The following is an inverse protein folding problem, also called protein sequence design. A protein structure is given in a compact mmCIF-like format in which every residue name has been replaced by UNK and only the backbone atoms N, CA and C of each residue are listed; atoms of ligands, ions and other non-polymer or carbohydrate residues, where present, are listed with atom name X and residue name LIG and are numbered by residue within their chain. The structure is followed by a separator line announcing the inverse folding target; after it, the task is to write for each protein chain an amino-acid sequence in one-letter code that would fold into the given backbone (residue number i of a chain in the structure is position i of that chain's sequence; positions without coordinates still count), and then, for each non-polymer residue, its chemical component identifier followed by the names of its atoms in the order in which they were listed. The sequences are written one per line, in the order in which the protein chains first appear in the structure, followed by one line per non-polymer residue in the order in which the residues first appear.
data_IF_086243421587
#
_entry.id   IF_086243421587
#
_cell.length_a   1.000
_cell.length_b   1.000
_cell.length_c   1.000
_cell.angle_alpha   90.00
_cell.angle_beta   90.00
_cell.angle_gamma   90.00
#
_symmetry.space_group_name_H-M   'P 1'
#
loop_
_entity.id
_entity.type
_entity.pdbx_description
1 polymer ?
#
# COMPACT_ATOMS: atom_id res chain seq x y z
N UNK A 1 -86.32 -44.24 5.45
CA UNK A 1 -85.95 -43.24 5.38
C UNK A 1 -84.89 -42.80 6.06
N UNK A 2 -83.95 -42.82 5.64
CA UNK A 2 -82.61 -42.28 5.90
C UNK A 2 -82.27 -41.13 5.59
N UNK A 3 -81.88 -39.93 6.08
CA UNK A 3 -81.50 -38.82 6.66
C UNK A 3 -79.71 -38.83 6.00
N UNK A 4 -79.22 -38.42 5.32
CA UNK A 4 -77.76 -38.37 5.00
C UNK A 4 -77.49 -36.99 5.11
N UNK A 5 -76.74 -36.59 6.07
CA UNK A 5 -76.08 -35.12 6.23
C UNK A 5 -74.71 -35.11 5.26
N UNK A 6 -74.80 -33.82 4.80
CA UNK A 6 -73.52 -33.73 3.97
C UNK A 6 -72.99 -32.82 5.01
N UNK A 7 -71.50 -33.00 5.06
CA UNK A 7 -70.73 -31.95 5.93
C UNK A 7 -69.83 -31.27 5.31
N UNK A 8 -70.04 -29.64 4.66
CA UNK A 8 -69.07 -29.24 4.31
C UNK A 8 -67.95 -28.61 4.87
N UNK A 9 -66.65 -29.27 4.95
CA UNK A 9 -65.30 -29.07 5.35
C UNK A 9 -65.01 -27.55 4.08
N UNK A 10 -64.66 -26.89 5.28
CA UNK A 10 -64.15 -25.03 4.83
C UNK A 10 -62.95 -25.08 5.01
N UNK A 11 -61.65 -25.33 3.45
CA UNK A 11 -60.48 -25.54 3.71
C UNK A 11 -60.07 -23.47 3.63
N UNK A 12 -59.25 -23.05 4.59
CA UNK A 12 -58.91 -22.23 5.28
C UNK A 12 -57.43 -22.57 4.25
N UNK A 13 -57.21 -21.71 3.55
CA UNK A 13 -55.90 -21.34 2.43
C UNK A 13 -55.13 -20.35 3.35
N UNK A 14 -54.34 -20.39 4.24
CA UNK A 14 -53.17 -19.66 5.03
C UNK A 14 -52.19 -19.37 3.63
N UNK A 15 -52.44 -18.18 3.13
CA UNK A 15 -51.24 -17.26 2.25
C UNK A 15 -50.18 -16.49 3.10
N UNK A 16 -48.98 -17.62 3.69
CA UNK A 16 -48.26 -16.84 3.97
C UNK A 16 -47.84 -15.60 2.88
N UNK A 17 -47.70 -14.90 3.39
CA UNK A 17 -46.77 -13.37 2.51
C UNK A 17 -45.23 -13.90 3.07
N UNK A 18 -44.71 -14.33 2.56
CA UNK A 18 -42.87 -14.06 2.50
C UNK A 18 -42.90 -13.04 2.33
N UNK A 19 -42.34 -12.31 2.97
CA UNK A 19 -41.65 -10.50 2.90
C UNK A 19 -40.12 -10.97 2.47
N UNK A 20 -39.94 -11.18 1.96
CA UNK A 20 -38.42 -11.33 1.06
C UNK A 20 -37.97 -9.43 1.67
N UNK A 21 -37.04 -9.31 2.71
CA UNK A 21 -35.96 -8.86 2.86
C UNK A 21 -34.88 -8.90 1.98
N UNK A 22 -35.26 -7.66 0.89
CA UNK A 22 -34.39 -7.05 -0.13
C UNK A 22 -33.54 -6.81 0.59
N UNK A 23 -32.55 -7.79 1.15
CA UNK A 23 -30.82 -7.40 1.29
C UNK A 23 -30.08 -6.14 0.40
N UNK A 24 -30.38 -4.95 1.10
CA UNK A 24 -30.16 -3.97 0.43
C UNK A 24 -28.12 -4.46 -0.05
N UNK A 25 -27.90 -4.56 -1.46
CA UNK A 25 -26.47 -4.97 -1.49
C UNK A 25 -25.63 -3.36 -0.88
N UNK A 26 -25.32 -3.58 -0.35
CA UNK A 26 -24.94 -2.22 -0.14
C UNK A 26 -23.78 -1.56 -0.68
N UNK A 27 -24.29 -0.52 -1.28
CA UNK A 27 -23.31 0.25 -3.01
C UNK A 27 -21.56 -0.14 -1.76
N UNK A 28 -21.01 -0.46 -2.87
CA UNK A 28 -19.56 -0.19 -2.54
C UNK A 28 -19.06 0.82 -2.31
N UNK A 29 -18.31 1.05 -1.56
CA UNK A 29 -17.66 2.53 -1.12
C UNK A 29 -16.56 2.15 -1.41
N UNK A 30 -16.11 3.67 -1.05
CA UNK A 30 -14.29 3.94 -1.62
C UNK A 30 -13.56 3.33 -0.10
N UNK A 31 -14.14 3.70 0.95
CA UNK A 31 -13.44 3.16 1.86
C UNK A 31 -13.70 1.37 1.84
N UNK A 32 -14.72 0.85 0.72
CA UNK A 32 -13.97 -0.93 1.09
C UNK A 32 -13.43 -0.92 0.00
N UNK A 33 -13.42 -0.72 -1.20
CA UNK A 33 -12.16 -1.05 -2.17
C UNK A 33 -10.78 -0.83 -1.29
N UNK A 34 -10.67 0.07 -0.49
CA UNK A 34 -9.13 0.68 0.02
C UNK A 34 -9.13 -0.41 0.73
N UNK A 35 -10.30 -0.67 1.85
CA UNK A 35 -9.49 -2.33 2.71
C UNK A 35 -9.54 -3.26 1.92
N UNK A 36 -10.28 -4.07 0.88
CA UNK A 36 -9.98 -5.21 -0.42
C UNK A 36 -8.70 -4.96 -0.33
N UNK A 37 -8.11 -3.76 -1.24
CA UNK A 37 -6.96 -3.83 -1.23
C UNK A 37 -5.38 -3.54 -0.49
N UNK A 38 -5.82 -3.18 0.73
CA UNK A 38 -5.29 -3.76 2.22
C UNK A 38 -5.27 -5.03 2.62
N UNK A 39 -6.03 -5.78 2.67
CA UNK A 39 -5.89 -6.75 2.99
C UNK A 39 -6.00 -8.18 2.14
N UNK A 40 -5.58 -7.05 0.54
CA UNK A 40 -4.73 -8.16 -0.23
C UNK A 40 -3.87 -9.58 0.19
N UNK A 41 -3.89 -10.62 -0.26
CA UNK A 41 -2.84 -11.36 0.24
C UNK A 41 -1.84 -11.01 -0.43
N UNK A 42 -0.43 -10.51 0.27
CA UNK A 42 0.44 -10.56 -0.23
C UNK A 42 1.89 -11.04 0.90
N UNK A 43 1.65 -12.07 0.96
CA UNK A 43 2.59 -12.97 2.08
C UNK A 43 2.99 -12.36 3.47
N UNK A 44 3.30 -13.06 4.82
CA UNK A 44 3.62 -13.00 5.76
C UNK A 44 5.10 -11.90 5.81
N UNK A 45 5.99 -12.43 4.61
CA UNK A 45 7.18 -12.09 4.63
C UNK A 45 7.65 -12.15 3.53
N UNK A 46 8.81 -10.95 3.03
CA UNK A 46 9.80 -11.11 1.63
C UNK A 46 10.95 -10.60 2.09
N UNK A 47 11.40 -11.15 0.92
CA UNK A 47 13.04 -10.77 0.63
C UNK A 47 12.96 -10.58 -0.92
N UNK A 48 13.84 -9.38 -1.17
CA UNK A 48 13.56 -9.53 -2.36
C UNK A 48 15.27 -7.52 -2.68
N UNK A 49 15.81 -8.42 -3.96
CA UNK A 49 16.29 -6.71 -4.50
C UNK A 49 15.50 -6.09 -4.98
N UNK A 50 15.97 -4.72 -4.75
CA UNK A 50 15.05 -3.29 -5.24
C UNK A 50 16.67 -2.40 -6.11
N UNK A 51 15.89 -2.04 -7.04
CA UNK A 51 16.61 -1.48 -8.20
C UNK A 51 16.33 0.29 -7.75
N UNK A 52 16.58 1.08 -7.48
CA UNK A 52 16.18 2.49 -7.31
C UNK A 52 17.16 3.48 -8.54
N UNK A 53 16.17 4.01 -9.44
CA UNK A 53 17.24 4.74 -10.60
C UNK A 53 16.46 6.10 -10.27
N UNK A 54 16.98 7.45 -9.80
CA UNK A 54 16.72 8.10 -9.79
C UNK A 54 17.35 9.60 -11.05
N UNK A 55 16.27 10.37 -11.70
CA UNK A 55 16.45 11.23 -13.24
C UNK A 55 16.08 12.23 -13.01
N UNK A 56 16.88 13.12 -13.16
CA UNK A 56 16.76 14.73 -13.13
C UNK A 56 16.31 15.38 -14.23
N UNK A 57 15.84 16.39 -13.98
CA UNK A 57 15.39 16.65 -15.76
C UNK A 57 16.34 16.99 -16.47
N UNK A 58 16.99 16.75 -16.36
CA UNK A 58 18.10 16.46 -17.68
C UNK A 58 18.75 15.24 -17.51
N UNK A 59 17.86 14.32 -17.47
CA UNK A 59 18.34 12.56 -18.18
C UNK A 59 19.46 11.91 -17.20
N UNK A 60 20.14 13.16 -16.45
CA UNK A 60 21.43 12.22 -15.62
C UNK A 60 20.47 10.95 -14.75
N UNK A 61 20.98 9.78 -14.84
CA UNK A 61 20.60 8.77 -13.86
C UNK A 61 21.67 8.67 -12.67
N UNK A 62 20.86 8.30 -11.75
CA UNK A 62 22.03 7.50 -10.45
C UNK A 62 21.28 6.95 -10.19
N UNK A 63 21.78 5.15 -9.95
CA UNK A 63 21.27 4.02 -10.03
C UNK A 63 21.58 3.42 -8.65
N UNK A 64 20.63 2.94 -7.43
CA UNK A 64 21.37 2.34 -5.93
C UNK A 64 20.41 0.94 -6.47
N UNK A 65 21.31 -0.11 -5.80
CA UNK A 65 20.82 -1.26 -5.49
C UNK A 65 20.36 -2.30 -4.34
N UNK A 66 19.59 -2.31 -3.43
CA UNK A 66 19.00 -1.97 -2.40
C UNK A 66 18.49 -3.71 -1.77
N UNK A 67 19.19 -4.20 -0.65
CA UNK A 67 18.72 -5.76 -0.48
C UNK A 67 17.32 -5.40 0.80
N UNK A 68 16.57 -5.66 0.46
CA UNK A 68 14.83 -5.65 1.59
C UNK A 68 14.73 -6.95 1.98
N UNK A 69 14.28 -6.56 3.25
CA UNK A 69 13.48 -7.59 4.15
C UNK A 69 12.09 -7.13 4.17
N UNK A 70 11.05 -7.71 4.49
CA UNK A 70 9.57 -7.16 5.30
C UNK A 70 9.52 -8.47 5.61
N UNK A 71 8.34 -7.93 7.05
CA UNK A 71 7.99 -9.33 8.23
C UNK A 71 6.44 -8.49 8.73
N UNK A 72 5.61 -9.32 8.55
CA UNK A 72 4.15 -8.77 9.42
C UNK A 72 4.13 -9.58 10.47
N UNK A 73 4.27 -8.38 11.36
CA UNK A 73 4.23 -8.75 13.07
C UNK A 73 3.23 -8.83 14.30
N UNK A 74 3.26 -9.10 14.93
CA UNK A 74 1.83 -8.93 15.45
C UNK A 74 0.51 -9.61 15.79
N UNK A 75 -0.19 -10.03 16.77
CA UNK A 75 -0.97 -11.05 16.61
C UNK A 75 -1.83 -11.20 15.81
N UNK A 76 -2.13 -10.52 15.00
CA UNK A 76 -3.02 -10.17 14.02
C UNK A 76 -2.21 -9.68 12.38
N UNK A 77 -0.94 -9.64 12.98
CA UNK A 77 0.20 -9.80 11.68
C UNK A 77 -0.41 -8.49 10.49
N UNK A 78 -0.61 -7.39 11.24
CA UNK A 78 -1.31 -6.28 10.62
C UNK A 78 -0.21 -4.92 11.13
N UNK A 79 0.63 -5.24 11.71
CA UNK A 79 2.50 -4.43 11.62
C UNK A 79 3.03 -4.63 10.78
N UNK A 80 4.04 -4.00 10.40
CA UNK A 80 5.18 -4.64 9.81
C UNK A 80 6.05 -3.92 9.83
N UNK A 81 7.36 -4.64 9.77
CA UNK A 81 8.99 -3.68 10.12
C UNK A 81 9.30 -4.59 8.74
N UNK A 82 10.23 -3.53 8.38
CA UNK A 82 10.82 -3.55 6.95
C UNK A 82 12.51 -3.02 7.38
N UNK A 83 13.22 -3.54 6.62
CA UNK A 83 14.50 -3.71 6.69
C UNK A 83 15.26 -3.01 5.12
N UNK A 84 16.07 -1.98 4.96
CA UNK A 84 16.93 -1.74 3.58
C UNK A 84 18.00 -1.84 3.68
N UNK A 85 19.10 -2.18 2.94
CA UNK A 85 19.75 -2.29 3.15
C UNK A 85 20.67 -1.41 1.14
N UNK A 86 21.60 -0.20 1.26
CA UNK A 86 22.25 -0.18 -0.03
C UNK A 86 23.40 -0.76 0.16
N UNK A 87 23.85 -1.03 -0.94
CA UNK A 87 24.48 -2.29 -1.60
C UNK A 87 25.54 -1.48 -2.25
N UNK A 88 24.91 -0.44 -3.10
CA UNK A 88 25.29 0.46 -4.33
C UNK A 88 25.02 1.72 -4.61
N UNK A 89 25.78 2.83 -5.20
CA UNK A 89 27.33 2.67 -5.28
C UNK A 89 27.66 3.55 -4.01
N UNK A 90 29.25 3.24 -3.89
CA UNK A 90 29.82 3.37 -2.84
C UNK A 90 29.36 4.54 -1.83
N UNK A 91 29.08 5.76 -2.39
CA UNK A 91 28.77 7.01 -1.35
C UNK A 91 27.41 6.58 -0.82
N UNK A 92 26.45 5.63 -1.11
CA UNK A 92 25.83 5.00 0.03
C UNK A 92 25.65 3.79 0.39
N UNK A 93 26.91 2.91 0.13
CA UNK A 93 26.97 1.75 0.80
C UNK A 93 27.32 1.80 2.00
N UNK A 94 26.18 0.54 2.57
CA UNK A 94 26.08 0.23 4.11
C UNK A 94 25.43 1.66 4.48
N UNK A 95 24.40 2.04 4.05
CA UNK A 95 23.34 2.97 4.68
C UNK A 95 22.33 1.82 4.77
N UNK A 96 21.67 2.15 6.11
CA UNK A 96 20.49 1.26 6.18
C UNK A 96 19.66 1.75 6.34
N UNK A 97 17.81 1.56 6.18
CA UNK A 97 16.41 1.81 6.51
C UNK A 97 15.70 1.07 7.40
N UNK A 98 15.40 1.59 8.23
CA UNK A 98 14.72 0.30 9.28
C UNK A 98 12.94 1.40 9.78
N UNK A 99 12.18 0.65 9.13
CA UNK A 99 10.71 1.04 9.61
C UNK A 99 10.41 0.18 10.18
N UNK A 100 9.49 0.24 11.69
CA UNK A 100 8.21 -0.37 12.20
C UNK A 100 6.97 0.67 12.28
N UNK A 101 6.03 -0.48 11.29
CA UNK A 101 4.73 0.11 10.67
C UNK A 101 3.61 -0.63 11.25
N UNK A 102 2.80 0.58 12.21
CA UNK A 102 1.95 0.44 12.98
C UNK A 102 0.53 0.39 12.11
N UNK A 103 -0.49 -0.66 12.45
CA UNK A 103 -2.22 -0.71 11.81
C UNK A 103 -2.90 0.30 12.85
N UNK A 104 -2.13 1.19 13.76
CA UNK A 104 -2.79 1.73 14.63
C UNK A 104 -3.00 3.06 14.04
N UNK A 105 -4.51 3.57 13.79
CA UNK A 105 -4.37 4.86 13.05
C UNK A 105 -4.01 5.92 14.15
N UNK A 106 -3.14 6.81 14.17
CA UNK A 106 -3.36 8.27 14.74
C UNK A 106 -1.73 7.70 15.35
N UNK A 107 -1.21 6.68 15.27
CA UNK A 107 0.14 6.12 15.53
C UNK A 107 0.87 6.21 14.68
N UNK A 108 2.13 7.20 15.01
CA UNK A 108 3.14 7.81 14.23
C UNK A 108 4.17 6.13 13.87
N UNK A 109 4.41 6.32 12.88
CA UNK A 109 5.20 5.06 12.61
C UNK A 109 6.70 5.16 13.30
N UNK A 110 7.72 4.14 13.63
CA UNK A 110 9.35 4.22 13.98
C UNK A 110 10.23 4.17 12.88
N UNK A 111 10.50 4.95 12.06
CA UNK A 111 11.52 5.04 11.00
C UNK A 111 13.24 5.78 11.57
N UNK A 112 13.77 4.69 11.32
CA UNK A 112 15.06 4.88 11.54
C UNK A 112 16.72 4.91 10.17
N UNK A 113 17.40 5.70 10.11
CA UNK A 113 18.21 5.84 8.89
C UNK A 113 19.81 5.88 9.72
N UNK A 114 20.34 4.61 9.50
CA UNK A 114 21.89 4.44 9.36
C UNK A 114 22.55 5.20 8.33
N UNK A 115 23.34 6.18 8.64
CA UNK A 115 24.18 6.73 7.66
C UNK A 115 25.90 6.08 7.81
N UNK A 116 26.52 5.38 7.22
CA UNK A 116 27.97 4.76 7.37
C UNK A 116 28.95 5.81 7.42
N UNK A 117 28.96 7.09 6.86
CA UNK A 117 29.80 7.92 6.90
C UNK A 117 30.10 8.51 7.93
N UNK A 118 29.00 8.80 8.87
CA UNK A 118 28.52 9.43 10.22
C UNK A 118 28.83 8.39 11.69
N UNK A 119 28.67 6.97 11.16
CA UNK A 119 28.44 6.23 12.16
C UNK A 119 27.04 6.06 12.67
N UNK A 120 26.31 6.86 12.62
CA UNK A 120 24.90 7.26 13.39
C UNK A 120 24.04 6.99 12.88
N UNK A 121 22.66 6.05 13.99
CA UNK A 121 21.49 5.97 13.91
C UNK A 121 20.82 7.40 14.03
N UNK A 122 19.82 7.87 13.47
CA UNK A 122 18.90 8.59 13.66
C UNK A 122 17.46 8.52 13.38
N UNK A 123 16.56 8.66 14.18
CA UNK A 123 15.25 8.46 14.05
C UNK A 123 14.64 9.34 13.26
N UNK A 124 13.99 9.38 12.43
CA UNK A 124 13.17 9.86 11.56
C UNK A 124 11.77 10.38 11.96
N UNK A 125 11.46 11.39 12.22
CA UNK A 125 10.32 11.80 13.24
C UNK A 125 9.31 11.69 12.06
N UNK A 126 7.37 11.50 12.59
CA UNK A 126 6.39 11.18 11.94
C UNK A 126 6.35 12.97 10.92
N UNK A 127 6.74 13.89 11.36
CA UNK A 127 6.68 14.91 10.51
C UNK A 127 7.53 15.29 9.30
N UNK A 128 8.72 14.11 9.45
CA UNK A 128 9.94 14.49 8.69
C UNK A 128 9.44 13.19 7.56
N UNK A 129 9.07 12.04 8.35
CA UNK A 129 8.48 10.66 7.74
C UNK A 129 7.54 11.14 6.09
N UNK A 130 6.48 11.50 6.56
CA UNK A 130 5.48 12.05 5.65
C UNK A 130 6.26 13.84 4.85
N UNK A 131 6.68 14.36 4.64
CA UNK A 131 7.24 15.25 4.22
C UNK A 131 8.79 15.39 3.54
N UNK A 132 9.80 14.54 3.66
CA UNK A 132 11.02 14.72 3.78
C UNK A 132 11.27 13.62 2.24
N UNK A 133 12.10 13.47 1.83
CA UNK A 133 11.93 12.63 0.42
C UNK A 133 13.07 11.68 0.99
N UNK A 134 12.61 10.15 0.80
CA UNK A 134 13.54 9.58 1.14
C UNK A 134 14.72 9.03 0.10
N UNK A 135 15.85 9.22 0.42
CA UNK A 135 17.13 9.28 0.02
C UNK A 135 17.45 9.97 -1.07
N UNK A 136 16.35 11.29 -1.45
CA UNK A 136 16.41 12.11 -2.80
C UNK A 136 15.83 11.43 -3.98
N UNK A 137 14.81 10.46 -3.48
CA UNK A 137 14.10 9.98 -4.31
C UNK A 137 12.56 11.13 -4.79
N UNK A 138 11.42 10.49 -5.69
CA UNK A 138 10.16 10.83 -5.14
C UNK A 138 9.70 11.05 -4.52
N UNK A 139 10.04 9.47 -3.36
CA UNK A 139 9.36 9.01 -2.88
C UNK A 139 9.34 9.39 -1.29
N UNK A 140 8.42 9.68 -0.62
CA UNK A 140 8.80 10.48 0.91
C UNK A 140 9.11 9.25 1.82
N UNK A 141 9.07 9.20 3.21
CA UNK A 141 9.94 8.16 3.80
C UNK A 141 8.65 7.99 4.66
N UNK A 142 7.47 8.30 4.09
CA UNK A 142 6.49 7.53 4.55
C UNK A 142 5.58 6.79 3.37
N UNK A 143 5.75 6.84 2.48
CA UNK A 143 5.94 6.17 1.10
C UNK A 143 6.64 4.86 0.78
N UNK A 144 7.45 4.72 1.79
CA UNK A 144 7.95 3.44 2.25
C UNK A 144 7.31 2.73 2.88
N UNK A 145 6.58 2.77 3.37
CA UNK A 145 5.53 1.98 4.90
C UNK A 145 4.54 1.55 4.62
N UNK A 146 3.43 1.21 5.37
CA UNK A 146 2.60 1.12 4.93
C UNK A 146 1.43 1.92 5.66
N UNK A 147 -0.26 2.26 5.28
CA UNK A 147 -0.47 3.40 5.47
C UNK A 147 -1.79 2.55 5.63
N UNK A 148 -2.22 2.85 7.06
CA UNK A 148 -3.60 2.42 7.11
C UNK A 148 -4.69 2.72 6.62
N UNK A 149 -5.47 2.57 6.43
CA UNK A 149 -6.84 2.79 5.26
C UNK A 149 -7.75 3.59 6.19
N UNK A 150 -7.86 3.85 7.55
CA UNK A 150 -8.58 4.79 7.98
C UNK A 150 -7.61 6.32 8.28
N UNK A 151 -6.21 6.62 8.21
CA UNK A 151 -6.19 7.19 7.82
C UNK A 151 -6.37 8.49 6.80
N UNK A 152 -7.01 7.94 5.64
CA UNK A 152 -7.54 9.06 4.90
C UNK A 152 -9.37 8.36 4.77
N UNK A 153 -9.72 9.59 4.46
CA UNK A 153 -11.26 9.73 4.00
C UNK A 153 -11.05 8.92 2.21
N UNK A 154 -11.97 8.14 2.18
CA UNK A 154 -12.37 7.32 0.74
C UNK A 154 -13.48 7.85 -0.21
N UNK A 155 -13.36 8.04 -1.09
CA UNK A 155 -14.57 8.43 -1.84
C UNK A 155 -14.25 7.38 -3.63
N UNK A 156 -15.41 6.36 -3.91
CA UNK A 156 -15.50 5.79 -4.97
C UNK A 156 -15.85 6.78 -5.68
N UNK A 157 -15.01 7.47 -6.84
CA UNK A 157 -15.49 8.12 -7.86
C UNK A 157 -15.96 7.17 -9.26
N UNK A 158 -15.88 6.06 -9.46
CA UNK A 158 -16.58 4.75 -10.62
C UNK A 158 -15.59 4.46 -10.94
N UNK A 159 -15.88 3.58 -12.49
CA UNK A 159 -15.03 2.72 -12.96
C UNK A 159 -14.26 3.06 -13.97
N UNK A 160 -12.98 2.84 -14.26
CA UNK A 160 -12.61 3.22 -15.82
C UNK A 160 -11.46 2.31 -15.83
N UNK A 161 -11.34 1.97 -17.60
CA UNK A 161 -10.41 1.03 -17.97
C UNK A 161 -8.98 1.94 -18.13
N UNK A 162 -8.06 1.39 -17.67
CA UNK A 162 -6.56 1.61 -17.48
C UNK A 162 -5.78 0.58 -18.23
N UNK A 163 -5.39 0.82 -19.46
CA UNK A 163 -4.51 -0.19 -20.36
C UNK A 163 -4.91 -1.37 -20.35
N UNK A 164 -6.38 -1.20 -20.98
CA UNK A 164 -7.09 -2.32 -21.25
C UNK A 164 -7.83 -3.01 -20.10
N UNK A 165 -7.55 -2.60 -18.71
CA UNK A 165 -8.03 -3.33 -17.56
C UNK A 165 -9.14 -2.66 -17.00
N UNK A 166 -9.96 -3.29 -16.47
CA UNK A 166 -11.30 -2.82 -15.17
C UNK A 166 -10.70 -2.32 -13.99
N UNK A 167 -10.84 -1.40 -13.78
CA UNK A 167 -10.39 -0.25 -12.60
C UNK A 167 -11.39 0.01 -11.52
N UNK A 168 -11.05 0.13 -10.26
CA UNK A 168 -12.08 1.20 -9.61
C UNK A 168 -11.14 2.67 -9.67
N UNK A 169 -11.68 3.87 -9.61
CA UNK A 169 -10.92 4.99 -9.44
C UNK A 169 -11.76 5.38 -8.37
N UNK A 170 -10.81 5.99 -7.53
CA UNK A 170 -10.90 6.38 -6.08
C UNK A 170 -10.53 7.90 -5.83
N UNK A 171 -10.82 8.98 -4.99
CA UNK A 171 -10.30 9.80 -4.31
C UNK A 171 -10.22 9.47 -2.89
N UNK A 172 -9.04 9.97 -2.27
CA UNK A 172 -8.60 9.66 -0.36
C UNK A 172 -8.04 11.25 -0.45
N UNK A 173 -8.53 11.41 0.83
CA UNK A 173 -7.92 12.88 1.28
C UNK A 173 -7.70 12.31 2.70
N UNK A 174 -6.21 12.81 2.96
CA UNK A 174 -5.47 12.61 4.97
C UNK A 174 -6.08 13.42 5.32
N UNK A 175 -6.23 12.87 6.62
CA UNK A 175 -6.94 13.42 7.81
C UNK A 175 -5.76 14.17 8.56
N UNK A 176 -4.41 13.54 8.03
CA UNK A 176 -3.48 14.52 8.87
C UNK A 176 -3.26 15.20 7.80
N UNK A 177 -2.76 16.61 8.81
CA UNK A 177 -2.38 17.77 7.70
C UNK A 177 -1.42 17.88 7.33
N UNK A 178 -0.18 16.77 7.93
CA UNK A 178 1.39 16.78 7.81
C UNK A 178 1.46 16.31 6.67
N UNK A 179 0.97 15.50 5.96
CA UNK A 179 0.57 14.94 4.74
C UNK A 179 1.10 16.19 3.71
N UNK A 180 2.29 15.59 2.86
CA UNK A 180 2.66 16.50 1.76
C UNK A 180 1.56 16.47 1.01
N UNK A 181 0.74 15.97 0.74
CA UNK A 181 -0.50 16.13 -0.55
C UNK A 181 -1.71 16.21 0.04
N UNK A 182 -3.05 16.64 -0.50
CA UNK A 182 -3.90 17.49 0.09
C UNK A 182 -5.18 16.20 -0.45
N UNK A 183 -4.93 15.50 -1.87
CA UNK A 183 -5.59 14.78 -1.79
C UNK A 183 -4.66 13.50 -2.89
N UNK A 184 -5.09 11.99 -2.79
CA UNK A 184 -4.47 11.24 -4.05
C UNK A 184 -5.74 10.88 -4.90
N UNK A 185 -5.92 10.61 -6.14
CA UNK A 185 -6.52 10.07 -6.89
C UNK A 185 -6.14 8.52 -7.15
N UNK A 186 -6.57 7.47 -7.31
CA UNK A 186 -5.59 6.38 -7.41
C UNK A 186 -7.04 5.34 -8.31
N UNK A 187 -5.57 4.54 -9.19
CA UNK A 187 -7.26 3.45 -10.08
C UNK A 187 -6.34 1.99 -9.88
N UNK A 188 -7.14 1.06 -9.43
CA UNK A 188 -7.31 -0.07 -8.38
C UNK A 188 -7.60 -1.48 -9.46
N UNK A 189 -7.07 -2.25 -10.02
CA UNK A 189 -7.77 -3.28 -10.84
C UNK A 189 -8.33 -4.19 -10.31
N UNK A 190 -9.03 -4.25 -10.83
CA UNK A 190 -10.62 -4.96 -10.24
C UNK A 190 -10.21 -6.68 -9.86
N UNK A 191 -9.50 -7.18 -10.63
CA UNK A 191 -9.47 -8.75 -10.75
C UNK A 191 -7.98 -8.80 -10.04
N UNK A 192 -6.92 -7.97 -9.45
CA UNK A 192 -6.11 -8.64 -8.53
C UNK A 192 -5.40 -7.48 -7.50
N UNK A 193 -6.56 -5.93 -7.66
CA UNK A 193 -6.65 -5.43 -6.37
C UNK A 193 -5.20 -4.60 -5.75
N UNK A 194 -4.43 -4.62 -7.28
CA UNK A 194 -2.98 -3.87 -7.21
C UNK A 194 -3.55 -2.57 -8.24
N UNK A 195 -3.46 -1.72 -7.50
CA UNK A 195 -2.78 -0.50 -7.91
C UNK A 195 -2.33 -0.21 -9.62
N UNK A 196 -2.62 0.67 -10.46
CA UNK A 196 -2.07 0.76 -11.65
C UNK A 196 -1.64 2.63 -11.95
N UNK A 197 -2.36 3.47 -10.76
CA UNK A 197 -2.00 4.76 -11.12
C UNK A 197 -2.22 5.08 -9.95
N UNK A 198 -1.53 6.40 -9.40
CA UNK A 198 -1.76 7.40 -8.24
C UNK A 198 -1.12 8.79 -8.45
N UNK A 199 -1.95 10.18 -8.48
CA UNK A 199 -2.13 11.51 -8.70
C UNK A 199 -2.62 11.42 -7.39
N UNK A 200 -1.00 12.54 -6.95
CA UNK A 200 -0.64 13.22 -5.79
C UNK A 200 -1.16 14.75 -5.91
N UNK A 201 -1.92 15.34 -5.40
CA UNK A 201 -2.48 16.99 -5.46
C UNK A 201 -1.52 17.50 -4.14
N UNK A 202 -0.84 18.65 -4.48
CA UNK A 202 -0.20 19.69 -3.45
C UNK A 202 -1.39 20.33 -2.30
N UNK A 203 -1.19 20.95 -1.42
CA UNK A 203 -2.01 21.57 -0.52
C UNK A 203 -2.32 22.57 -1.21
N UNK A 204 -1.85 23.01 -2.62
CA UNK A 204 -2.62 24.42 -3.94
C UNK A 204 -3.83 23.76 -4.37
N UNK A 205 -3.93 22.48 -4.16
CA UNK A 205 -4.81 21.44 -5.38
C UNK A 205 -4.09 21.61 -6.40
N UNK A 206 -2.55 21.61 -7.38
CA UNK A 206 -1.96 21.12 -8.09
C UNK A 206 -1.71 20.10 -7.88
N UNK A 207 -1.36 19.31 -9.03
CA UNK A 207 -1.30 18.11 -9.74
C UNK A 207 0.71 18.26 -9.00
N UNK A 208 1.20 17.22 -8.41
CA UNK A 208 2.26 17.04 -7.79
C UNK A 208 3.15 16.24 -8.20
N UNK A 209 2.86 14.92 -8.08
CA UNK A 209 3.71 13.80 -8.16
C UNK A 209 2.34 12.70 -8.65
N UNK A 210 3.15 11.72 -9.19
CA UNK A 210 2.61 10.91 -10.17
C UNK A 210 2.97 9.36 -9.97
N UNK A 211 2.51 8.53 -9.83
CA UNK A 211 2.76 6.96 -9.37
C UNK A 211 1.85 5.83 -10.28
N UNK A 212 3.07 5.56 -11.21
CA UNK A 212 2.46 4.32 -12.10
C UNK A 212 2.96 2.74 -11.83
N UNK A 213 2.19 2.39 -11.56
CA UNK A 213 2.46 0.53 -11.60
C UNK A 213 2.49 0.05 -12.36
N UNK A 214 3.85 -0.87 -12.78
CA UNK A 214 3.99 -1.87 -13.83
C UNK A 214 4.39 -3.29 -13.47
N UNK A 215 4.40 -4.50 -14.88
CA UNK A 215 5.05 -5.41 -14.43
C UNK A 215 4.36 -5.91 -13.17
N UNK A 216 2.82 -6.07 -13.40
CA UNK A 216 2.19 -6.76 -12.85
C UNK A 216 1.58 -8.13 -12.91
N UNK A 217 1.99 -9.18 -11.87
CA UNK A 217 2.26 -10.51 -11.95
C UNK A 217 1.88 -11.11 -10.64
N UNK A 218 2.24 -12.63 -10.89
CA UNK A 218 2.18 -13.63 -9.76
C UNK A 218 3.32 -13.97 -9.21
N UNK A 219 4.01 -13.58 -8.41
CA UNK A 219 5.18 -13.96 -7.56
C UNK A 219 4.79 -15.42 -6.38
N UNK A 220 4.89 -16.32 -6.62
CA UNK A 220 4.89 -17.07 -5.16
C UNK A 220 3.98 -17.11 -4.68
N UNK A 221 2.48 -17.28 -5.55
CA UNK A 221 1.28 -17.06 -5.77
C UNK A 221 0.11 -15.50 -5.76
N UNK A 222 1.16 -14.98 -5.20
CA UNK A 222 1.04 -13.13 -5.08
C UNK A 222 0.65 -12.15 -5.71
N UNK A 223 -0.15 -11.64 -5.84
CA UNK A 223 -0.04 -10.42 -6.77
C UNK A 223 1.01 -9.56 -6.55
N UNK A 224 1.53 -8.58 -7.39
CA UNK A 224 2.49 -7.33 -7.43
C UNK A 224 2.66 -6.89 -8.14
N UNK A 225 2.76 -5.56 -8.29
CA UNK A 225 3.65 -4.98 -9.27
C UNK A 225 5.33 -5.02 -8.92
N UNK A 226 5.99 -5.56 -9.85
CA UNK A 226 7.85 -5.02 -9.82
C UNK A 226 8.21 -4.36 -10.05
N UNK A 227 7.61 -3.15 -10.92
CA UNK A 227 8.17 -1.84 -11.11
C UNK A 227 7.11 -0.95 -10.87
N UNK A 228 7.91 0.41 -10.45
CA UNK A 228 7.10 1.58 -9.90
C UNK A 228 7.64 2.81 -10.64
N UNK A 229 7.05 3.89 -11.07
CA UNK A 229 7.57 4.96 -11.68
C UNK A 229 6.94 6.27 -11.19
N UNK A 230 7.59 6.70 -10.57
CA UNK A 230 7.22 8.05 -9.28
C UNK A 230 7.68 9.06 -10.23
N UNK A 231 7.09 10.24 -10.92
CA UNK A 231 7.49 11.40 -11.96
C UNK A 231 6.48 12.44 -10.28
N UNK A 232 7.83 13.26 -10.33
CA UNK A 232 7.55 14.63 -9.96
C UNK A 232 7.08 16.04 -10.64
N UNK A 233 5.87 15.96 -11.42
CA UNK A 233 6.01 16.63 -12.19
C UNK A 233 6.24 18.65 -12.06
N UNK A 234 6.17 19.02 -10.94
CA UNK A 234 6.31 20.63 -10.72
C UNK A 234 8.06 20.70 -10.47
N UNK A 235 8.57 19.53 -10.55
CA UNK A 235 10.33 19.15 -10.76
C UNK A 235 11.05 18.90 -12.01
N UNK A 236 9.73 17.83 -12.44
CA UNK A 236 10.39 17.18 -13.41
C UNK A 236 11.44 15.99 -13.20
N UNK A 237 11.93 15.75 -11.72
CA UNK A 237 12.61 14.57 -11.19
C UNK A 237 11.65 13.10 -11.18
N UNK A 238 12.58 12.15 -11.93
CA UNK A 238 11.96 10.75 -11.77
C UNK A 238 12.24 9.83 -10.95
N UNK A 239 11.69 9.04 -10.10
CA UNK A 239 12.31 8.02 -9.76
C UNK A 239 11.67 6.37 -10.06
N UNK A 240 12.43 5.62 -10.66
CA UNK A 240 11.71 4.38 -11.33
C UNK A 240 12.42 2.80 -9.66
N UNK A 241 11.52 2.36 -9.03
CA UNK A 241 12.14 1.34 -8.45
C UNK A 241 11.35 -0.12 -9.14
N UNK A 242 12.51 -0.93 -8.74
CA UNK A 242 12.60 -2.27 -9.65
C UNK A 242 12.92 -3.30 -8.95
N UNK A 243 11.96 -4.04 -8.72
CA UNK A 243 11.94 -5.15 -7.81
C UNK A 243 12.46 -6.95 -8.86
N UNK A 244 13.49 -7.14 -8.09
CA UNK A 244 14.01 -8.75 -8.78
C UNK A 244 13.85 -9.49 -7.15
N UNK A 245 13.93 -11.10 -7.78
CA UNK A 245 14.87 -11.85 -6.95
C UNK A 245 14.05 -12.29 -5.74
N UNK A 246 12.37 -11.72 -6.09
CA UNK A 246 11.21 -11.71 -4.82
C UNK A 246 11.39 -12.91 -4.83
N UNK A 247 11.20 -13.13 -3.01
CA UNK A 247 10.87 -13.87 -2.15
C UNK A 247 9.58 -14.13 -1.37
N UNK A 248 8.60 -14.73 -1.60
CA UNK A 248 7.66 -14.95 -0.18
C UNK A 248 7.48 -15.28 0.80
N UNK A 249 6.90 -15.33 2.06
CA UNK A 249 6.62 -16.58 3.07
C UNK A 249 8.15 -16.63 3.31
N UNK A 250 9.53 -15.80 2.92
CA UNK A 250 10.61 -16.43 3.70
C UNK A 250 10.72 -16.57 5.16
N UNK A 251 11.41 -17.32 5.62
CA UNK A 251 11.79 -17.33 7.55
C UNK A 251 12.63 -16.05 7.52
N UNK A 252 12.14 -15.44 7.99
CA UNK A 252 12.50 -14.37 8.73
C UNK A 252 12.64 -14.40 10.60
N UNK A 253 13.76 -13.69 10.95
CA UNK A 253 13.73 -14.02 12.38
C UNK A 253 13.34 -12.66 12.95
N UNK A 254 12.07 -12.21 13.63
CA UNK A 254 11.62 -10.63 14.10
C UNK A 254 12.77 -9.80 14.63
N UNK A 255 13.04 -10.69 15.61
CA UNK A 255 14.38 -9.99 16.66
C UNK A 255 15.87 -9.40 15.29
N UNK A 256 16.27 -9.99 14.20
CA UNK A 256 16.61 -9.57 13.59
C UNK A 256 16.18 -7.66 13.05
N UNK A 257 15.17 -7.49 12.93
CA UNK A 257 14.55 -5.96 12.97
C UNK A 257 14.98 -4.88 13.82
N UNK A 258 16.34 -4.74 13.88
CA UNK A 258 16.44 -3.54 14.81
C UNK A 258 17.39 -2.58 14.09
N UNK A 259 17.42 -1.46 15.22
CA UNK A 259 18.84 -0.65 14.86
C UNK A 259 20.36 -0.93 15.05
N UNK A 260 20.39 -1.99 15.75
CA UNK A 260 21.89 -2.37 15.99
C UNK A 260 21.74 -3.73 14.58
N UNK A 261 20.93 -4.35 14.45
CA UNK A 261 21.66 -5.10 12.87
C UNK A 261 21.32 -3.90 11.82
N UNK A 262 20.80 -3.02 11.55
CA UNK A 262 20.61 -1.60 10.66
C UNK A 262 22.28 -1.44 10.66
N UNK A 263 22.70 -1.26 11.84
CA UNK A 263 24.50 -1.12 11.96
C UNK A 263 25.31 -1.71 11.61
N UNK A 264 25.10 -3.28 11.63
CA UNK A 264 25.77 -3.80 10.98
C UNK A 264 25.75 -4.19 10.06
N UNK A 265 24.77 -3.76 8.81
CA UNK A 265 24.19 -3.61 7.37
C UNK A 265 24.13 -5.19 6.66
N UNK A 266 23.23 -5.97 7.47
CA UNK A 266 22.80 -7.05 7.46
C UNK A 266 21.69 -8.31 8.23
N UNK A 267 21.46 -9.04 7.92
CA UNK A 267 20.46 -9.91 8.63
C UNK A 267 21.14 -11.12 8.23
#
# INVERSE_FOLDING_TARGET
MRLTTVVLAATLVSVVASTAFAQDASKLTGRDVAQRVKDRPDGDSRQSKLSMKLINKRGSVRERKIQTYSLDVGKDKKDRKMLMFFEYPGDVKGTGFLTWDYDQVGKDDDKWLYLPAMKKTRRISGSSAKKDYFMGSDFTYDDMGNRNVDEDTHTLLGEETVDGQKCWKLESTPKDNRDLFSKKIWWVRQDCLVPVKVEFYDKQGALHRKLEFSNIQKVDGFWMALKMYMTNVQTEHQTVLELSDVKVNVKLDEGAFTTATLEKGGI
#
